data_IF_484399703685
#
_entry.id   IF_484399703685
#
_cell.length_a   1.000
_cell.length_b   1.000
_cell.length_c   1.000
_cell.angle_alpha   90.00
_cell.angle_beta   90.00
_cell.angle_gamma   90.00
#
_symmetry.space_group_name_H-M   'P 1'
#
loop_
_entity.id
_entity.type
_entity.pdbx_description
1 polymer ?
#
# COMPACT_ATOMS: atom_id res chain seq x y z
N UNK A 1 -31.45 22.00 22.43
CA UNK A 1 -31.09 22.12 21.38
C UNK A 1 -29.64 22.56 21.01
N UNK A 2 -29.13 21.41 21.44
CA UNK A 2 -27.58 21.12 20.99
C UNK A 2 -27.72 21.34 19.62
N UNK A 3 -27.10 22.10 18.86
CA UNK A 3 -26.37 22.60 17.41
C UNK A 3 -25.79 21.62 17.63
N UNK A 4 -25.98 20.64 16.47
CA UNK A 4 -24.75 19.47 15.66
C UNK A 4 -23.87 20.42 15.06
N UNK A 5 -22.73 20.45 16.11
CA UNK A 5 -21.59 21.13 14.98
C UNK A 5 -21.75 20.88 13.66
N UNK A 6 -21.52 21.77 12.48
CA UNK A 6 -21.52 21.06 11.21
C UNK A 6 -20.02 20.76 10.82
N UNK A 7 -19.43 19.60 10.72
CA UNK A 7 -18.19 19.19 10.73
C UNK A 7 -17.94 19.75 9.13
N UNK A 8 -16.83 20.96 8.68
CA UNK A 8 -16.96 21.35 7.65
C UNK A 8 -15.44 20.45 7.21
N UNK A 9 -15.12 20.17 6.18
CA UNK A 9 -14.05 19.62 5.63
C UNK A 9 -13.07 20.08 6.09
N UNK A 10 -12.13 19.27 6.46
CA UNK A 10 -10.39 19.30 7.03
C UNK A 10 -9.91 19.81 5.66
N UNK A 11 -9.64 21.48 5.75
CA UNK A 11 -8.87 21.81 4.71
C UNK A 11 -7.51 21.95 4.61
N UNK A 12 -7.07 21.60 6.18
CA UNK A 12 -5.68 21.52 6.22
C UNK A 12 -5.33 19.47 5.68
N UNK A 13 -6.10 18.36 5.38
CA UNK A 13 -6.28 17.44 4.85
C UNK A 13 -6.23 17.44 3.28
N UNK A 14 -7.40 18.49 2.92
CA UNK A 14 -7.96 18.39 1.68
C UNK A 14 -7.11 18.77 0.67
N UNK A 15 -6.39 19.95 0.96
CA UNK A 15 -5.25 21.13 0.51
C UNK A 15 -3.87 20.02 0.01
N UNK A 16 -3.10 19.39 0.81
CA UNK A 16 -2.88 18.75 0.38
C UNK A 16 -2.96 17.31 -0.34
N UNK A 17 -4.10 16.65 -0.38
CA UNK A 17 -4.47 15.65 -0.92
C UNK A 17 -4.65 16.24 -2.59
N UNK A 18 -5.21 17.35 -2.62
CA UNK A 18 -5.86 18.16 -4.11
C UNK A 18 -4.69 18.61 -4.79
N UNK A 19 -3.38 18.98 -3.73
CA UNK A 19 -2.29 19.31 -4.49
C UNK A 19 -1.19 18.00 -5.17
N UNK A 20 -1.34 17.22 -4.54
CA UNK A 20 -0.54 15.75 -4.47
C UNK A 20 -1.42 15.35 -5.88
N UNK A 21 -2.51 15.11 -5.45
CA UNK A 21 -3.34 14.32 -6.86
C UNK A 21 -3.10 15.06 -8.02
N UNK A 22 -3.38 16.82 -8.22
CA UNK A 22 -2.97 17.55 -9.40
C UNK A 22 -1.28 16.80 -9.82
N UNK A 23 -0.56 16.74 -8.58
CA UNK A 23 0.73 16.81 -9.32
C UNK A 23 1.10 15.22 -9.91
N UNK A 24 0.54 14.32 -9.13
CA UNK A 24 0.47 13.13 -9.54
C UNK A 24 -0.09 13.29 -11.14
N UNK A 25 -1.20 13.74 -11.80
CA UNK A 25 -1.53 13.73 -12.66
C UNK A 25 -0.51 14.33 -13.54
N UNK A 26 -0.09 15.33 -13.67
CA UNK A 26 1.11 16.01 -14.16
C UNK A 26 2.36 14.70 -14.08
N UNK A 27 2.81 14.42 -13.34
CA UNK A 27 3.60 13.04 -13.31
C UNK A 27 3.31 12.11 -14.29
N UNK A 28 2.43 11.20 -14.32
CA UNK A 28 1.60 10.79 -14.72
C UNK A 28 1.73 11.11 -16.52
N UNK A 29 1.52 12.16 -16.86
CA UNK A 29 1.31 12.11 -18.13
C UNK A 29 2.79 12.57 -18.55
N UNK A 30 3.63 13.35 -17.79
CA UNK A 30 5.23 13.27 -18.21
C UNK A 30 5.67 11.91 -18.66
N UNK A 31 5.35 10.57 -17.50
CA UNK A 31 6.15 9.14 -17.75
C UNK A 31 5.43 8.68 -18.87
N UNK A 32 4.53 8.85 -18.87
CA UNK A 32 3.65 7.84 -20.08
C UNK A 32 3.27 8.64 -21.54
N UNK A 33 3.79 9.82 -21.79
CA UNK A 33 3.21 10.86 -23.03
C UNK A 33 4.36 10.15 -24.33
N UNK A 34 5.45 9.83 -23.42
CA UNK A 34 6.88 10.12 -24.55
C UNK A 34 6.33 8.14 -25.48
N UNK A 35 6.80 7.52 -24.50
CA UNK A 35 6.60 6.42 -24.94
C UNK A 35 5.11 6.33 -25.46
N UNK A 36 4.05 6.70 -25.22
CA UNK A 36 2.99 6.45 -26.15
C UNK A 36 2.68 7.00 -27.57
N UNK A 37 3.87 8.07 -27.80
CA UNK A 37 3.79 8.64 -29.05
C UNK A 37 4.92 7.73 -29.63
N UNK A 38 5.64 7.27 -29.13
CA UNK A 38 7.24 6.39 -30.30
C UNK A 38 6.31 5.15 -30.12
N UNK A 39 4.87 4.60 -29.14
CA UNK A 39 4.16 3.87 -29.96
C UNK A 39 3.36 3.41 -30.78
N UNK A 40 2.79 5.03 -31.38
CA UNK A 40 1.77 5.72 -32.39
C UNK A 40 0.71 5.55 -31.51
N UNK A 41 0.57 5.53 -29.76
CA UNK A 41 -0.99 5.55 -29.21
C UNK A 41 -1.15 7.15 -29.22
N UNK A 42 -2.41 7.37 -28.74
CA UNK A 42 -2.22 8.66 -28.13
C UNK A 42 -2.02 8.75 -26.30
N UNK A 43 -1.21 9.86 -26.31
CA UNK A 43 -0.09 10.50 -25.03
C UNK A 43 -1.42 10.98 -23.92
N UNK A 44 -2.86 10.96 -24.65
CA UNK A 44 -3.32 11.34 -23.48
C UNK A 44 -4.34 10.02 -23.26
N UNK A 45 -3.97 8.94 -23.10
CA UNK A 45 -4.48 7.53 -22.38
C UNK A 45 -4.76 7.62 -21.47
N UNK A 46 -3.54 7.17 -20.43
CA UNK A 46 -3.25 7.20 -19.14
C UNK A 46 -3.88 8.63 -18.19
N UNK A 47 -3.16 9.81 -18.80
CA UNK A 47 -3.92 10.83 -18.04
C UNK A 47 -5.43 10.91 -18.09
N UNK A 48 -6.23 10.26 -19.23
CA UNK A 48 -6.85 9.98 -19.40
C UNK A 48 -8.30 9.81 -18.05
N UNK A 49 -7.60 8.28 -17.90
CA UNK A 49 -8.12 7.32 -17.08
C UNK A 49 -7.76 7.78 -15.82
N UNK A 50 -6.50 8.57 -15.57
CA UNK A 50 -6.34 8.70 -14.01
C UNK A 50 -7.00 9.98 -13.61
N UNK A 51 -7.64 10.81 -14.71
CA UNK A 51 -8.20 12.03 -14.32
C UNK A 51 -9.72 11.59 -13.79
N UNK A 52 -10.39 10.19 -14.78
CA UNK A 52 -11.78 9.99 -14.37
C UNK A 52 -11.57 9.57 -13.07
N UNK A 53 -10.37 8.46 -12.17
CA UNK A 53 -10.47 8.19 -11.10
C UNK A 53 -10.74 9.42 -10.41
N UNK A 54 -9.28 10.38 -10.48
CA UNK A 54 -9.64 11.82 -9.49
C UNK A 54 -10.94 12.33 -9.58
N UNK A 55 -11.56 12.36 -9.92
CA UNK A 55 -13.28 12.72 -10.62
C UNK A 55 -14.09 11.63 -9.35
N UNK A 56 -13.68 10.18 -9.78
CA UNK A 56 -14.72 9.74 -8.90
C UNK A 56 -14.07 9.56 -7.37
N UNK A 57 -12.99 9.47 -7.26
CA UNK A 57 -12.32 9.87 -5.84
C UNK A 57 -12.98 10.94 -4.91
N UNK A 58 -13.18 12.30 -5.65
CA UNK A 58 -13.44 13.38 -5.27
C UNK A 58 -15.08 13.16 -4.57
N UNK A 59 -15.85 12.04 -6.09
CA UNK A 59 -17.23 12.08 -5.68
C UNK A 59 -17.47 10.69 -4.31
N UNK A 60 -16.88 10.10 -4.12
CA UNK A 60 -16.78 9.22 -2.99
C UNK A 60 -16.15 9.87 -1.89
N UNK A 61 -15.37 11.11 -1.64
CA UNK A 61 -15.31 11.35 -0.36
C UNK A 61 -16.36 11.95 -0.65
N UNK A 62 -17.25 13.21 -1.59
CA UNK A 62 -17.91 13.78 -0.57
C UNK A 62 -19.53 12.86 -0.59
N UNK A 63 -19.45 11.64 -0.65
CA UNK A 63 -20.40 10.08 -0.59
C UNK A 63 -20.16 10.17 1.10
N UNK A 64 -18.77 9.41 1.15
CA UNK A 64 -18.16 9.09 2.82
C UNK A 64 -18.83 9.89 3.33
N UNK A 65 -18.52 11.63 3.55
CA UNK A 65 -18.72 12.47 3.87
C UNK A 65 -20.25 12.82 4.88
N UNK A 66 -21.14 11.94 4.02
CA UNK A 66 -22.54 11.79 4.04
C UNK A 66 -22.57 11.29 4.83
N UNK A 67 -22.03 10.12 4.72
CA UNK A 67 -22.31 8.54 6.13
C UNK A 67 -22.21 8.58 7.29
N UNK A 68 -23.31 8.13 7.61
CA UNK A 68 -23.26 8.44 9.12
C UNK A 68 -22.69 7.27 9.77
N UNK A 69 -21.26 7.67 10.48
CA UNK A 69 -20.22 6.53 11.22
C UNK A 69 -21.05 5.85 12.07
N UNK A 70 -22.27 6.02 12.69
CA UNK A 70 -22.98 4.75 13.57
C UNK A 70 -23.49 3.28 12.34
N UNK A 71 -23.35 3.77 11.29
CA UNK A 71 -23.79 2.73 10.23
C UNK A 71 -22.66 1.80 9.70
N UNK A 72 -21.63 2.27 9.70
CA UNK A 72 -20.24 1.89 9.63
C UNK A 72 -20.14 0.75 11.08
N UNK A 73 -20.38 1.06 11.71
CA UNK A 73 -19.92 0.48 12.63
C UNK A 73 -21.02 -1.16 12.99
N UNK A 74 -22.06 -0.92 12.73
CA UNK A 74 -22.71 -2.29 12.91
C UNK A 74 -22.00 -3.46 11.70
N UNK A 75 -22.30 -4.78 12.67
CA UNK A 75 -21.43 -5.88 12.37
C UNK A 75 -22.06 -6.18 11.42
N UNK A 76 -23.12 -6.25 10.70
CA UNK A 76 -23.65 -6.65 9.42
C UNK A 76 -23.27 -6.22 8.57
N UNK A 77 -23.34 -5.04 8.39
CA UNK A 77 -22.58 -4.30 7.08
C UNK A 77 -21.44 -4.15 7.17
N UNK A 78 -20.14 -4.34 7.78
CA UNK A 78 -18.93 -5.22 7.61
C UNK A 78 -18.78 -6.43 7.38
N UNK A 79 -19.34 -7.29 8.16
CA UNK A 79 -19.47 -8.60 7.26
C UNK A 79 -20.19 -9.01 5.92
N UNK A 80 -21.15 -8.14 5.48
CA UNK A 80 -21.34 -7.75 3.83
C UNK A 80 -20.02 -7.59 3.11
N UNK A 81 -19.35 -6.12 3.58
CA UNK A 81 -18.01 -5.75 3.12
C UNK A 81 -16.98 -7.03 3.01
N UNK A 82 -16.67 -7.18 4.05
CA UNK A 82 -15.94 -8.53 4.19
C UNK A 82 -16.29 -9.72 3.18
N UNK A 83 -17.62 -9.88 2.88
CA UNK A 83 -17.73 -11.31 2.07
C UNK A 83 -17.84 -10.68 0.87
N UNK A 84 -18.20 -9.50 0.41
CA UNK A 84 -18.23 -8.93 -0.84
C UNK A 84 -16.77 -9.30 -1.09
N UNK A 85 -15.41 -8.52 -0.38
CA UNK A 85 -14.37 -8.47 -0.72
C UNK A 85 -13.70 -10.11 -1.26
N UNK A 86 -14.26 -11.02 -0.29
CA UNK A 86 -13.81 -12.10 -0.40
C UNK A 86 -14.29 -12.99 -1.72
N UNK A 87 -15.24 -12.34 -2.26
CA UNK A 87 -16.06 -12.78 -3.61
C UNK A 87 -14.63 -12.11 -4.73
N UNK A 88 -14.36 -10.79 -4.35
CA UNK A 88 -14.03 -10.35 -5.73
C UNK A 88 -12.03 -11.03 -5.54
N UNK A 89 -11.55 -11.47 -4.48
CA UNK A 89 -10.38 -11.81 -4.23
C UNK A 89 -10.54 -13.11 -5.06
N UNK A 90 -11.65 -14.32 -4.68
CA UNK A 90 -11.78 -14.96 -4.90
C UNK A 90 -11.79 -15.17 -6.91
N UNK A 91 -12.99 -14.04 -7.58
CA UNK A 91 -12.88 -14.44 -8.73
C UNK A 91 -11.83 -13.73 -9.12
N UNK A 92 -10.79 -12.91 -8.68
CA UNK A 92 -9.54 -12.30 -9.07
C UNK A 92 -8.73 -13.61 -8.97
N UNK A 93 -8.93 -14.59 -8.71
CA UNK A 93 -8.15 -15.97 -8.68
C UNK A 93 -8.09 -16.88 -9.76
N UNK A 94 -9.46 -16.97 -9.83
CA UNK A 94 -10.05 -18.01 -10.63
C UNK A 94 -10.86 -17.63 -11.95
N UNK A 95 -10.58 -16.81 -11.94
CA UNK A 95 -11.25 -15.85 -13.78
C UNK A 95 -10.18 -14.79 -14.36
N UNK A 96 -9.23 -14.45 -13.59
CA UNK A 96 -8.18 -13.66 -14.54
C UNK A 96 -6.70 -14.50 -14.90
N UNK A 97 -6.16 -14.26 -16.08
CA UNK A 97 -4.98 -14.22 -16.10
C UNK A 97 -3.86 -13.62 -14.92
N UNK A 98 -2.90 -14.27 -15.22
CA UNK A 98 -1.31 -14.12 -14.45
C UNK A 98 -1.06 -12.52 -15.31
N UNK A 99 -0.92 -11.78 -14.56
CA UNK A 99 -0.17 -10.47 -14.91
C UNK A 99 1.40 -10.61 -13.85
N UNK A 100 2.20 -10.60 -14.35
CA UNK A 100 3.59 -10.29 -13.84
C UNK A 100 3.72 -11.01 -13.01
N UNK A 101 3.02 -12.74 -13.48
CA UNK A 101 3.28 -14.08 -12.28
C UNK A 101 1.81 -14.29 -11.10
N UNK A 102 1.31 -12.91 -11.00
CA UNK A 102 0.25 -13.02 -9.68
C UNK A 102 -1.11 -12.75 -10.60
N UNK A 103 -2.12 -13.86 -9.80
CA UNK A 103 -3.32 -13.50 -9.92
C UNK A 103 -4.17 -12.37 -9.15
N UNK A 104 -4.56 -11.20 -10.16
CA UNK A 104 -4.87 -10.42 -8.80
C UNK A 104 -5.82 -9.16 -9.20
N UNK A 105 -5.91 -9.11 -11.08
CA UNK A 105 -6.42 -8.15 -11.37
C UNK A 105 -7.33 -8.19 -11.99
N UNK A 106 -9.01 -7.86 -11.91
CA UNK A 106 -10.02 -7.97 -12.53
C UNK A 106 -10.02 -6.82 -13.19
N UNK A 107 -10.38 -6.81 -14.65
CA UNK A 107 -10.27 -5.77 -15.72
C UNK A 107 -12.07 -5.84 -16.19
N UNK A 108 -12.49 -4.69 -16.21
CA UNK A 108 -14.37 -4.56 -17.24
C UNK A 108 -13.83 -3.48 -17.51
N UNK A 109 -14.12 -3.63 -19.01
CA UNK A 109 -14.52 -2.89 -20.12
C UNK A 109 -12.99 -1.61 -20.07
N UNK A 110 -11.48 -2.23 -19.73
CA UNK A 110 -10.95 -1.15 -19.74
C UNK A 110 -10.12 -0.18 -18.65
N UNK A 111 -11.25 -0.75 -17.61
CA UNK A 111 -10.67 -0.83 -16.02
C UNK A 111 -10.06 -1.99 -15.37
N UNK A 112 -9.01 -1.42 -14.79
CA UNK A 112 -8.58 -2.71 -13.93
C UNK A 112 -8.50 -2.49 -12.68
N UNK A 113 -8.46 -3.65 -11.51
CA UNK A 113 -8.93 -3.29 -10.24
C UNK A 113 -8.63 -4.15 -9.86
N UNK A 114 -7.49 -3.77 -8.54
CA UNK A 114 -7.00 -5.05 -7.68
C UNK A 114 -7.54 -5.09 -6.31
N UNK A 115 -8.42 -6.37 -5.90
CA UNK A 115 -9.39 -6.08 -4.93
C UNK A 115 -8.08 -6.38 -3.33
N UNK A 116 -7.03 -6.67 -3.60
CA UNK A 116 -5.95 -6.79 -2.51
C UNK A 116 -5.89 -5.29 -1.68
N UNK A 117 -5.55 -4.41 -2.83
CA UNK A 117 -6.27 -2.58 -2.70
C UNK A 117 -6.59 -2.40 -1.51
N UNK A 118 -8.31 -2.67 -1.54
CA UNK A 118 -9.49 -2.25 -1.07
C UNK A 118 -9.36 -3.29 0.03
N UNK A 119 -8.60 -4.40 0.11
CA UNK A 119 -8.65 -5.53 1.29
C UNK A 119 -7.84 -4.84 2.45
N UNK A 120 -6.67 -4.09 2.04
CA UNK A 120 -5.86 -2.97 3.38
C UNK A 120 -6.86 -2.21 4.03
N UNK A 121 -7.67 -1.29 3.38
CA UNK A 121 -8.83 -0.42 3.81
C UNK A 121 -9.86 -1.27 4.88
N UNK A 122 -10.35 -2.60 4.10
CA UNK A 122 -11.07 -3.11 5.16
C UNK A 122 -10.94 -3.97 6.33
N UNK A 123 -9.07 -4.43 6.24
CA UNK A 123 -8.88 -4.82 7.31
C UNK A 123 -8.87 -4.09 8.58
N UNK A 124 -8.11 -2.57 8.07
CA UNK A 124 -7.65 -1.40 9.16
C UNK A 124 -9.39 -1.58 10.18
N UNK A 125 -10.26 -0.98 8.89
CA UNK A 125 -11.75 -0.95 9.70
C UNK A 125 -12.00 -2.18 10.45
N UNK A 126 -12.09 -3.59 9.99
CA UNK A 126 -12.63 -4.32 10.79
C UNK A 126 -12.00 -4.37 11.97
N UNK A 127 -10.34 -4.52 11.60
CA UNK A 127 -9.63 -4.43 13.04
C UNK A 127 -10.02 -3.17 13.69
N UNK A 128 -10.15 -2.23 13.61
CA UNK A 128 -10.57 -1.00 14.87
C UNK A 128 -12.02 -1.17 15.30
N UNK A 129 -12.85 -1.40 14.46
CA UNK A 129 -14.29 -1.89 14.78
C UNK A 129 -14.13 -3.19 16.49
N UNK A 130 -13.19 -4.11 15.90
CA UNK A 130 -12.56 -5.32 16.85
C UNK A 130 -12.39 -4.84 18.38
N UNK A 131 -11.51 -3.95 17.60
CA UNK A 131 -10.39 -3.82 19.59
C UNK A 131 -10.66 -2.31 20.02
N UNK A 132 -11.85 -1.16 19.14
CA UNK A 132 -12.27 -0.75 19.74
C UNK A 132 -13.70 -1.31 20.80
N UNK A 133 -14.28 -2.36 20.70
CA UNK A 133 -15.29 -2.72 21.63
C UNK A 133 -14.61 -3.69 22.75
N UNK A 134 -13.05 -3.86 22.39
CA UNK A 134 -12.74 -4.42 23.71
C UNK A 134 -11.24 -3.35 24.09
N UNK A 135 -11.41 -2.41 24.40
CA UNK A 135 -10.45 -1.56 24.72
C UNK A 135 -10.60 -1.21 26.15
N UNK A 136 -11.38 -1.16 27.28
CA UNK A 136 -11.69 -1.84 28.44
C UNK A 136 -10.70 -2.77 28.92
N UNK A 137 -11.48 -3.84 28.18
CA UNK A 137 -10.75 -5.10 28.29
C UNK A 137 -8.94 -5.09 28.17
N UNK A 138 -8.58 -4.41 27.08
CA UNK A 138 -7.47 -4.59 26.97
C UNK A 138 -6.89 -3.65 27.87
N UNK A 139 -7.24 -2.33 28.72
CA UNK A 139 -6.54 -1.82 29.37
C UNK A 139 -6.32 -2.36 30.64
N UNK A 140 -7.15 -3.35 30.93
CA UNK A 140 -7.30 -4.23 32.40
C UNK A 140 -6.89 -5.57 32.11
N UNK A 141 -6.21 -6.13 31.44
CA UNK A 141 -5.77 -7.65 31.07
C UNK A 141 -5.01 -7.79 29.90
N UNK A 142 -4.50 -6.83 29.17
CA UNK A 142 -3.21 -6.11 28.14
C UNK A 142 -3.63 -7.16 26.84
N UNK A 143 -2.69 -8.21 26.22
CA UNK A 143 -2.74 -9.13 25.53
C UNK A 143 -3.67 -9.90 25.85
N UNK A 144 -4.19 -10.14 27.05
CA UNK A 144 -5.03 -11.47 26.99
C UNK A 144 -6.43 -10.99 26.62
N UNK A 145 -6.96 -9.45 26.88
CA UNK A 145 -8.18 -9.74 26.18
C UNK A 145 -8.16 -9.96 24.91
N UNK A 146 -6.83 -9.61 24.31
CA UNK A 146 -7.11 -10.08 22.80
C UNK A 146 -6.76 -11.48 22.38
N UNK A 147 -6.55 -12.20 22.83
CA UNK A 147 -6.05 -13.83 22.46
C UNK A 147 -7.08 -14.77 23.69
N UNK A 148 -7.84 -14.22 24.60
CA UNK A 148 -8.40 -15.04 25.24
C UNK A 148 -7.42 -16.02 26.61
N UNK A 149 -6.08 -15.41 26.65
CA UNK A 149 -5.31 -16.60 26.83
C UNK A 149 -5.24 -18.02 26.53
N UNK A 150 -5.41 -18.14 25.01
CA UNK A 150 -5.52 -18.70 24.07
C UNK A 150 -4.22 -18.53 22.78
N UNK A 151 -2.84 -19.20 22.69
CA UNK A 151 -2.13 -18.68 21.44
C UNK A 151 -3.41 -19.15 20.31
N UNK A 152 -3.74 -20.49 19.81
CA UNK A 152 -4.73 -20.97 18.91
C UNK A 152 -6.14 -20.67 19.47
N UNK A 153 -6.70 -19.91 18.72
CA UNK A 153 -8.35 -19.67 19.04
C UNK A 153 -9.44 -21.10 18.80
N UNK A 154 -9.56 -20.99 19.97
CA UNK A 154 -10.50 -22.84 19.75
C UNK A 154 -11.83 -21.90 18.65
N UNK A 155 -12.53 -20.40 19.49
CA UNK A 155 -13.88 -20.04 18.71
C UNK A 155 -13.60 -19.79 17.09
N UNK A 156 -14.24 -20.32 15.94
CA UNK A 156 -14.08 -19.90 14.53
C UNK A 156 -14.32 -18.64 14.49
N UNK A 157 -15.11 -17.96 15.25
CA UNK A 157 -15.70 -16.69 15.37
C UNK A 157 -14.51 -15.59 15.76
N UNK A 158 -13.05 -15.96 16.02
CA UNK A 158 -12.18 -15.21 16.46
C UNK A 158 -11.46 -14.58 15.43
N UNK A 159 -11.52 -13.01 15.84
CA UNK A 159 -10.75 -12.19 14.50
C UNK A 159 -9.89 -12.60 14.14
N UNK A 160 -8.73 -13.37 14.92
CA UNK A 160 -7.59 -13.74 14.44
C UNK A 160 -7.40 -14.72 13.35
N UNK A 161 -8.70 -15.85 13.14
CA UNK A 161 -8.76 -16.67 12.29
C UNK A 161 -9.39 -15.79 11.26
N UNK A 162 -10.30 -14.64 10.57
CA UNK A 162 -10.34 -14.19 9.85
C UNK A 162 -9.40 -13.14 9.20
N UNK A 163 -8.35 -12.57 9.70
CA UNK A 163 -7.20 -12.09 9.58
C UNK A 163 -6.22 -13.12 8.98
N UNK A 164 -6.10 -13.98 9.26
CA UNK A 164 -5.23 -14.98 8.94
C UNK A 164 -5.90 -15.70 7.48
N UNK A 165 -7.53 -15.77 7.36
CA UNK A 165 -7.91 -16.49 5.71
C UNK A 165 -7.77 -15.36 5.19
N UNK A 166 -7.89 -14.00 5.39
CA UNK A 166 -7.92 -13.21 4.03
C UNK A 166 -6.51 -13.08 3.70
N UNK A 167 -5.23 -12.75 4.85
CA UNK A 167 -3.58 -12.80 4.35
C UNK A 167 -3.78 -14.10 3.57
N UNK A 168 -4.25 -14.96 4.00
CA UNK A 168 -3.92 -16.74 3.17
C UNK A 168 -4.52 -16.68 2.47
N UNK A 169 -5.02 -16.03 1.68
CA UNK A 169 -6.28 -16.14 0.26
C UNK A 169 -5.38 -14.85 -0.48
N UNK A 170 -4.61 -13.87 -0.08
CA UNK A 170 -3.42 -13.31 -1.03
C UNK A 170 -2.48 -14.13 -0.97
N UNK A 171 -1.87 -14.44 -0.43
CA UNK A 171 -0.62 -15.47 -0.34
C UNK A 171 -0.97 -16.53 -1.15
N UNK A 172 -2.23 -17.67 -1.02
CA UNK A 172 -2.47 -17.79 -2.38
C UNK A 172 -2.47 -17.11 -3.89
N UNK A 173 -2.33 -16.43 -3.81
CA UNK A 173 -2.85 -15.70 -4.91
C UNK A 173 -1.08 -15.58 -5.83
N UNK A 174 0.03 -15.57 -5.41
CA UNK A 174 1.18 -15.38 -5.18
C UNK A 174 1.90 -13.87 -5.08
N UNK A 175 0.55 -12.97 -4.26
CA UNK A 175 0.44 -11.70 -3.93
C UNK A 175 1.33 -11.35 -2.92
N UNK A 176 2.46 -11.80 -2.47
CA UNK A 176 3.80 -11.90 -1.16
C UNK A 176 3.81 -10.13 -0.63
N UNK A 177 3.88 -9.02 -1.52
CA UNK A 177 3.72 -8.06 -1.71
C UNK A 177 2.69 -7.54 -0.64
N UNK A 178 1.51 -7.55 -0.85
CA UNK A 178 0.10 -7.14 -0.48
C UNK A 178 0.09 -8.09 0.45
N UNK A 179 0.26 -9.42 0.96
CA UNK A 179 0.37 -10.32 2.12
C UNK A 179 1.20 -9.66 3.29
N UNK A 180 2.27 -9.35 2.67
CA UNK A 180 3.45 -8.54 3.84
C UNK A 180 2.64 -7.20 4.11
N UNK A 181 2.10 -6.38 3.58
CA UNK A 181 1.73 -5.48 4.26
C UNK A 181 0.14 -5.62 4.74
N UNK A 182 -0.45 -6.35 4.78
CA UNK A 182 -1.47 -6.49 5.24
C UNK A 182 -0.84 -7.70 7.15
N UNK A 183 -0.12 -8.13 6.42
CA UNK A 183 0.20 -8.72 7.83
C UNK A 183 1.21 -7.53 9.00
N UNK A 184 1.90 -6.71 8.26
CA UNK A 184 2.53 -5.17 8.81
C UNK A 184 1.27 -4.03 9.57
N UNK A 185 0.40 -3.90 8.73
CA UNK A 185 -0.76 -3.49 9.25
C UNK A 185 -1.39 -3.83 10.33
N UNK A 186 -1.99 -5.11 10.06
CA UNK A 186 -2.11 -6.22 11.64
C UNK A 186 -1.50 -6.10 12.51
N UNK A 187 -0.27 -6.00 12.57
CA UNK A 187 0.48 -5.74 13.54
C UNK A 187 0.52 -4.30 14.21
N UNK A 188 0.61 -3.15 13.10
CA UNK A 188 0.15 -1.77 13.89
C UNK A 188 -0.69 -1.66 14.32
N UNK A 189 -2.17 -2.42 13.96
CA UNK A 189 -3.35 -2.03 14.45
C UNK A 189 -3.46 -2.74 15.90
N UNK A 190 -2.64 -3.80 16.02
CA UNK A 190 -2.38 -4.90 17.25
C UNK A 190 -1.89 -3.81 18.02
N UNK A 191 -0.59 -2.91 17.62
CA UNK A 191 0.07 -2.51 18.38
C UNK A 191 -1.07 -0.80 19.07
N UNK A 192 -1.59 -0.26 18.10
CA UNK A 192 -2.64 0.32 18.20
C UNK A 192 -3.70 0.40 18.88
N UNK A 193 -3.87 -0.80 19.26
CA UNK A 193 -4.87 -1.16 20.37
C UNK A 193 -5.10 -1.01 21.71
N UNK A 194 -3.35 -0.30 22.30
CA UNK A 194 -3.29 -0.40 23.77
C UNK A 194 -2.46 -1.17 24.50
N UNK A 195 -2.32 -2.33 23.91
CA UNK A 195 -1.80 -3.55 24.16
C UNK A 195 -0.10 -2.45 24.74
N UNK A 196 0.17 -3.36 26.19
CA UNK A 196 1.87 -2.82 26.49
C UNK A 196 2.58 -2.97 25.27
N UNK A 197 3.33 -1.65 25.39
CA UNK A 197 4.41 -1.71 24.55
C UNK A 197 5.43 -2.30 24.52
N UNK A 198 5.91 -3.53 25.75
CA UNK A 198 6.85 -4.41 25.56
C UNK A 198 6.41 -5.91 24.94
N UNK A 199 4.74 -5.51 24.30
CA UNK A 199 4.37 -6.58 23.09
C UNK A 199 4.76 -6.34 21.99
N UNK A 200 4.37 -4.94 21.76
CA UNK A 200 4.90 -4.51 20.45
C UNK A 200 6.12 -4.69 20.08
N UNK A 201 7.03 -4.08 20.86
CA UNK A 201 8.71 -4.32 20.77
C UNK A 201 9.14 -6.13 20.29
N UNK A 202 8.23 -6.71 21.34
CA UNK A 202 8.84 -8.21 20.44
C UNK A 202 8.42 -8.71 19.83
N UNK A 203 7.38 -8.23 18.79
CA UNK A 203 6.35 -8.82 17.72
C UNK A 203 7.34 -7.88 16.89
N UNK A 204 7.75 -6.81 16.87
CA UNK A 204 8.55 -5.93 15.51
C UNK A 204 10.03 -7.07 16.04
N UNK A 205 10.35 -7.27 17.29
CA UNK A 205 12.59 -7.53 17.13
C UNK A 205 12.28 -9.20 16.58
N UNK A 206 10.71 -10.03 16.56
CA UNK A 206 10.75 -11.36 15.87
C UNK A 206 10.48 -10.79 14.17
N UNK A 207 9.96 -9.87 13.72
CA UNK A 207 9.65 -9.68 12.67
C UNK A 207 11.11 -9.27 12.12
N UNK A 208 11.74 -8.14 12.63
CA UNK A 208 12.86 -7.42 12.18
C UNK A 208 13.82 -8.52 11.94
N UNK A 209 14.37 -9.40 13.35
CA UNK A 209 15.14 -10.41 13.60
C UNK A 209 15.19 -11.63 12.57
N UNK A 210 14.06 -12.09 12.39
CA UNK A 210 13.18 -13.05 11.69
C UNK A 210 13.73 -12.51 9.62
N UNK A 211 13.91 -11.50 10.24
CA UNK A 211 14.02 -10.73 8.23
C UNK A 211 15.34 -10.92 7.82
N UNK A 212 15.86 -10.47 9.15
CA UNK A 212 17.64 -10.23 9.17
C UNK A 212 18.00 -11.71 9.33
N UNK A 213 17.88 -12.70 9.49
CA UNK A 213 18.32 -14.00 9.96
C UNK A 213 17.54 -14.46 8.50
N UNK A 214 16.98 -14.28 7.97
CA UNK A 214 16.54 -15.19 6.72
C UNK A 214 17.33 -14.38 5.38
N UNK A 215 17.44 -12.99 5.30
CA UNK A 215 18.57 -11.87 4.35
C UNK A 215 19.66 -12.81 4.60
N UNK A 216 20.06 -12.73 6.04
CA UNK A 216 21.56 -13.34 6.08
C UNK A 216 21.79 -14.49 5.45
N UNK A 217 20.64 -15.85 5.82
CA UNK A 217 21.07 -16.94 5.49
C UNK A 217 21.05 -17.07 3.98
N UNK A 218 20.76 -16.07 2.88
CA UNK A 218 20.19 -16.22 1.81
C UNK A 218 21.81 -15.57 1.27
N UNK A 219 22.18 -14.51 2.24
CA UNK A 219 23.76 -14.33 1.41
C UNK A 219 25.02 -15.32 1.81
N UNK A 220 24.79 -16.34 2.70
CA UNK A 220 25.48 -17.55 3.26
C UNK A 220 25.32 -18.70 2.61
N UNK A 221 24.04 -19.07 2.17
CA UNK A 221 23.79 -20.25 1.24
C UNK A 221 24.17 -20.29 0.13
N UNK A 222 23.88 -18.95 -0.36
CA UNK A 222 23.70 -18.48 -2.28
C UNK A 222 22.39 -18.09 -2.48
N UNK A 223 22.16 -17.15 -3.54
CA UNK A 223 20.78 -16.99 -4.65
C UNK A 223 20.00 -18.45 -4.72
N UNK A 224 21.24 -19.39 -5.31
CA UNK A 224 20.97 -20.21 -5.90
C UNK A 224 20.14 -21.45 -5.78
N UNK A 225 20.92 -21.16 -4.72
CA UNK A 225 19.90 -22.29 -3.88
C UNK A 225 18.55 -22.11 -3.49
N UNK A 226 18.36 -20.96 -2.89
CA UNK A 226 17.16 -20.54 -2.26
C UNK A 226 16.12 -20.22 -3.92
N UNK A 227 16.68 -20.11 -5.18
CA UNK A 227 15.84 -19.82 -5.88
C UNK A 227 15.11 -21.08 -6.49
N UNK A 228 15.42 -22.59 -5.83
CA UNK A 228 14.87 -23.29 -6.27
C UNK A 228 13.59 -23.74 -5.37
N UNK A 229 13.57 -22.92 -4.58
CA UNK A 229 12.11 -23.00 -3.72
C UNK A 229 11.60 -22.24 -4.06
N UNK A 230 9.92 -22.25 -4.47
CA UNK A 230 9.54 -21.23 -5.41
C UNK A 230 9.21 -19.95 -4.85
N UNK A 231 8.75 -19.75 -3.21
CA UNK A 231 8.40 -18.40 -2.63
C UNK A 231 9.91 -17.98 -2.24
N UNK A 232 10.56 -18.76 -2.27
CA UNK A 232 11.60 -18.13 -1.46
C UNK A 232 13.08 -17.60 -2.91
N UNK A 233 12.84 -18.12 -3.83
CA UNK A 233 13.69 -18.18 -5.15
C UNK A 233 13.17 -16.63 -5.43
N UNK A 234 12.07 -16.49 -5.42
CA UNK A 234 11.69 -14.81 -5.72
C UNK A 234 11.78 -13.85 -4.53
N UNK A 235 11.67 -14.13 -2.93
CA UNK A 235 12.53 -13.09 -2.25
C UNK A 235 14.24 -13.31 -2.80
N UNK A 236 14.47 -14.39 -2.58
CA UNK A 236 16.18 -14.25 -2.75
C UNK A 236 16.75 -13.49 -4.22
N UNK A 237 15.79 -13.76 -5.66
CA UNK A 237 16.19 -12.66 -6.47
C UNK A 237 16.10 -11.04 -5.96
N UNK A 238 14.93 -10.73 -5.60
CA UNK A 238 14.96 -9.48 -5.39
C UNK A 238 15.87 -9.28 -4.21
N UNK A 239 16.50 -9.93 -3.87
CA UNK A 239 17.48 -9.49 -2.49
C UNK A 239 18.58 -9.10 -3.68
N UNK A 240 19.18 -10.42 -4.08
CA UNK A 240 20.09 -9.93 -5.15
C UNK A 240 20.18 -8.64 -5.83
N UNK A 241 18.93 -8.24 -6.40
CA UNK A 241 19.02 -7.24 -7.18
C UNK A 241 19.11 -6.09 -6.12
N UNK A 242 18.80 -5.73 -4.88
CA UNK A 242 18.85 -4.61 -4.24
C UNK A 242 20.02 -4.71 -3.46
N UNK A 243 20.88 -6.04 -3.40
CA UNK A 243 22.45 -5.68 -2.32
C UNK A 243 23.28 -5.16 -3.84
N UNK A 244 22.89 -5.59 -4.64
CA UNK A 244 23.85 -5.18 -5.83
C UNK A 244 23.19 -5.14 -7.30
N UNK A 245 22.63 -3.96 -7.57
CA UNK A 245 21.69 -4.08 -8.36
C UNK A 245 22.93 -4.02 -10.15
N UNK A 246 23.79 -3.90 -10.22
CA UNK A 246 24.64 -3.39 -11.26
C UNK A 246 25.42 -4.77 -11.56
N UNK A 247 25.34 -6.12 -10.90
CA UNK A 247 25.76 -7.34 -11.62
C UNK A 247 24.47 -7.78 -12.58
N UNK A 248 23.44 -7.69 -12.83
CA UNK A 248 22.40 -8.25 -13.62
C UNK A 248 21.67 -6.89 -14.05
N UNK A 249 22.14 -6.15 -14.88
CA UNK A 249 21.55 -4.70 -15.69
C UNK A 249 20.54 -6.11 -16.46
N UNK A 250 20.70 -6.96 -17.21
CA UNK A 250 19.43 -7.98 -18.22
C UNK A 250 18.33 -8.08 -17.42
N UNK A 251 17.85 -8.22 -16.15
CA UNK A 251 16.83 -9.21 -15.62
C UNK A 251 16.72 -8.10 -14.33
N UNK A 252 16.86 -8.73 -13.20
CA UNK A 252 16.20 -8.25 -11.76
C UNK A 252 16.77 -7.06 -11.73
N UNK A 253 18.09 -6.74 -11.77
CA UNK A 253 18.41 -5.38 -11.53
C UNK A 253 18.63 -4.05 -12.43
N UNK A 254 17.97 -4.43 -13.66
CA UNK A 254 17.80 -3.51 -14.46
C UNK A 254 16.85 -2.65 -13.96
N UNK A 255 15.78 -2.59 -13.35
CA UNK A 255 14.90 -1.55 -12.74
C UNK A 255 15.86 -0.64 -11.87
N UNK A 256 16.13 -1.55 -10.91
CA UNK A 256 16.84 -0.56 -9.68
C UNK A 256 17.97 0.32 -10.38
N UNK A 257 18.66 -0.40 -11.06
CA UNK A 257 19.87 0.52 -11.66
C UNK A 257 19.35 1.77 -12.32
N UNK A 258 18.63 1.68 -13.19
CA UNK A 258 18.31 2.52 -13.98
C UNK A 258 17.33 4.01 -13.39
N UNK A 259 16.74 3.08 -11.91
CA UNK A 259 15.92 4.30 -11.03
C UNK A 259 17.34 4.85 -10.24
N UNK A 260 18.49 4.38 -10.01
CA UNK A 260 19.82 5.23 -9.65
C UNK A 260 20.21 6.46 -10.28
N UNK A 261 20.28 5.77 -11.77
CA UNK A 261 20.54 6.65 -12.96
C UNK A 261 19.47 7.92 -13.51
N UNK A 262 18.27 7.65 -12.98
CA UNK A 262 17.35 8.62 -13.00
C UNK A 262 17.35 9.63 -12.10
N UNK A 263 17.85 8.84 -10.25
CA UNK A 263 18.28 9.60 -9.10
C UNK A 263 19.44 10.96 -9.48
N UNK A 264 20.51 10.25 -10.04
CA UNK A 264 21.70 10.75 -10.41
C UNK A 264 21.37 12.01 -11.21
N UNK A 265 21.12 11.51 -12.14
CA UNK A 265 20.58 12.64 -13.24
C UNK A 265 19.94 13.85 -12.91
N UNK A 266 19.18 13.84 -12.12
CA UNK A 266 18.43 14.76 -11.52
C UNK A 266 18.92 15.97 -10.77
N UNK A 267 19.69 15.91 -10.02
CA UNK A 267 21.00 16.39 -9.15
C UNK A 267 20.17 17.75 -8.17
N UNK A 268 19.82 18.49 -7.89
CA UNK A 268 19.39 19.46 -6.89
C UNK A 268 17.86 20.13 -7.67
N UNK A 269 17.89 20.89 -9.05
CA UNK A 269 17.15 20.81 -9.75
C UNK A 269 16.15 20.47 -10.52
N UNK A 270 16.81 19.40 -11.05
CA UNK A 270 16.13 18.51 -11.99
C UNK A 270 16.14 18.68 -13.45
N UNK A 271 15.88 17.61 -14.42
CA UNK A 271 16.33 18.57 -15.73
C UNK A 271 15.35 18.82 -16.16
N UNK A 272 13.86 19.30 -15.85
CA UNK A 272 13.07 20.24 -16.18
C UNK A 272 11.86 19.03 -15.93
N UNK A 273 10.63 19.66 -16.07
CA UNK A 273 9.31 18.90 -16.44
C UNK A 273 9.40 18.20 -17.73
N UNK A 274 9.26 16.84 -18.39
CA UNK A 274 8.99 16.49 -19.08
C UNK A 274 10.91 15.84 -19.90
N UNK A 275 11.65 16.48 -19.30
CA UNK A 275 12.85 15.89 -19.77
C UNK A 275 13.42 15.03 -19.31
N UNK A 276 12.73 13.87 -18.28
CA UNK A 276 13.71 12.95 -17.91
C UNK A 276 13.98 12.00 -19.58
N UNK A 277 15.54 11.11 -19.18
CA UNK A 277 16.08 10.22 -20.23
C UNK A 277 15.42 8.78 -20.11
N UNK A 278 15.72 8.74 -18.70
CA UNK A 278 14.98 6.95 -18.03
C UNK A 278 13.67 7.01 -18.64
N UNK A 279 12.56 7.74 -18.39
CA UNK A 279 11.20 7.49 -18.79
C UNK A 279 11.09 6.90 -20.63
N UNK A 280 12.08 7.16 -21.18
CA UNK A 280 12.04 6.97 -22.75
C UNK A 280 11.96 5.56 -22.98
N UNK A 281 11.88 4.29 -22.06
CA UNK A 281 11.79 3.03 -22.20
C UNK A 281 13.32 2.39 -21.22
N UNK A 282 13.91 3.31 -21.00
CA UNK A 282 15.10 2.83 -20.15
C UNK A 282 14.72 2.10 -18.70
N UNK A 283 13.44 2.91 -18.14
CA UNK A 283 13.77 2.44 -16.64
C UNK A 283 12.10 1.71 -17.08
N UNK A 284 12.17 0.47 -16.93
CA UNK A 284 10.70 -0.15 -17.14
C UNK A 284 9.51 0.46 -15.59
N UNK A 285 8.49 0.26 -15.60
CA UNK A 285 7.46 0.84 -14.63
C UNK A 285 7.60 2.53 -14.38
N UNK A 286 7.99 2.91 -15.06
CA UNK A 286 8.55 4.70 -14.79
C UNK A 286 6.88 5.32 -14.57
N UNK A 287 5.63 5.42 -14.68
CA UNK A 287 4.63 5.40 -14.14
C UNK A 287 4.09 4.89 -13.29
N UNK A 288 4.52 4.00 -12.45
CA UNK A 288 4.27 3.41 -11.17
C UNK A 288 4.81 3.20 -10.40
N UNK A 289 5.20 2.22 -10.34
CA UNK A 289 6.22 1.36 -9.14
C UNK A 289 7.91 2.37 -9.00
N UNK A 290 8.58 3.32 -9.79
CA UNK A 290 9.37 4.09 -10.39
C UNK A 290 9.41 5.20 -10.61
N UNK A 291 7.74 5.76 -10.06
CA UNK A 291 7.31 6.94 -10.55
C UNK A 291 8.67 8.26 -10.00
N UNK A 292 8.98 8.24 -8.38
CA UNK A 292 9.30 8.69 -7.79
C UNK A 292 11.03 9.00 -8.30
N UNK A 293 11.60 8.19 -8.75
CA UNK A 293 12.60 8.28 -9.13
C UNK A 293 12.43 9.13 -10.76
N UNK A 294 11.67 8.99 -11.47
CA UNK A 294 11.16 10.65 -12.04
C UNK A 294 11.09 11.37 -12.06
N UNK A 295 9.92 11.88 -11.05
CA UNK A 295 10.06 13.03 -10.10
C UNK A 295 11.37 13.43 -9.93
N UNK A 296 12.29 12.56 -9.71
CA UNK A 296 13.77 13.18 -8.45
C UNK A 296 14.61 13.66 -9.65
N UNK A 297 14.65 13.28 -11.35
CA UNK A 297 15.17 13.04 -12.71
C UNK A 297 14.39 14.16 -12.99
N UNK A 298 13.33 14.56 -12.93
CA UNK A 298 12.50 16.31 -13.93
C UNK A 298 12.88 17.29 -13.16
N UNK A 299 12.54 16.98 -11.18
CA UNK A 299 12.25 18.26 -10.57
C UNK A 299 13.32 17.96 -9.46
N UNK A 300 14.08 17.60 -9.56
CA UNK A 300 15.48 17.50 -8.84
C UNK A 300 15.31 17.21 -7.37
N UNK A 301 15.91 16.94 -6.16
CA UNK A 301 15.91 17.15 -5.16
C UNK A 301 14.97 17.76 -4.26
N UNK A 302 15.00 18.95 -4.70
CA UNK A 302 14.42 20.43 -3.88
C UNK A 302 12.73 19.87 -4.70
N UNK A 303 12.37 19.64 -5.86
CA UNK A 303 10.62 19.03 -5.86
C UNK A 303 10.65 17.80 -5.14
N UNK A 304 11.43 16.98 -5.28
CA UNK A 304 10.99 15.70 -4.60
C UNK A 304 10.92 15.81 -2.82
N UNK A 305 11.62 16.86 -2.36
CA UNK A 305 11.40 17.31 -0.78
C UNK A 305 10.34 17.88 -0.89
N UNK A 306 9.71 18.48 -1.88
CA UNK A 306 8.50 19.41 -1.49
C UNK A 306 7.43 18.30 -1.79
N UNK A 307 6.94 17.22 -2.44
CA UNK A 307 5.81 16.46 -2.33
C UNK A 307 6.71 15.31 -1.52
N UNK A 308 7.31 14.99 -0.59
CA UNK A 308 7.37 14.10 0.32
C UNK A 308 7.35 15.25 1.49
N UNK A 309 7.27 16.33 1.63
CA UNK A 309 6.55 17.66 2.88
C UNK A 309 5.45 17.64 2.54
N UNK A 310 4.85 17.73 1.41
CA UNK A 310 3.26 17.43 1.00
C UNK A 310 2.70 16.25 1.64
N UNK A 311 3.14 15.14 1.27
CA UNK A 311 2.83 13.31 2.49
C UNK A 311 2.94 13.40 3.94
N UNK A 312 4.07 14.48 4.27
CA UNK A 312 4.18 14.63 5.89
C UNK A 312 3.22 14.97 6.61
N UNK A 313 2.78 16.45 5.73
CA UNK A 313 1.57 17.47 6.24
C UNK A 313 0.00 16.55 6.26
N UNK A 314 0.22 15.87 5.13
CA UNK A 314 -1.37 15.03 5.01
C UNK A 314 -1.30 14.35 5.76
N UNK A 315 -0.40 13.28 6.46
CA UNK A 315 0.06 12.91 7.36
C UNK A 315 -0.58 12.44 8.96
N UNK A 316 0.74 14.17 9.13
CA UNK A 316 0.63 14.50 10.81
C UNK A 316 -0.20 15.23 10.97
N UNK A 317 -0.89 16.02 9.94
CA UNK A 317 -2.69 16.49 10.07
C UNK A 317 -3.80 15.76 10.20
N UNK A 318 -3.52 13.98 9.94
CA UNK A 318 -4.16 13.45 9.84
C UNK A 318 -4.30 12.74 11.19
N UNK A 319 -3.08 12.55 11.93
CA UNK A 319 -3.02 12.22 13.59
C UNK A 319 -3.34 13.03 13.95
N UNK A 320 -2.87 14.33 13.69
CA UNK A 320 -3.37 15.22 14.84
C UNK A 320 -5.01 15.61 15.61
N UNK A 321 -5.44 15.17 14.61
CA UNK A 321 -6.91 15.62 14.39
C UNK A 321 -7.70 14.58 15.32
N UNK A 322 -6.94 13.01 15.54
CA UNK A 322 -7.43 11.65 16.23
C UNK A 322 -7.63 12.60 17.84
N UNK A 323 -5.90 13.02 18.28
CA UNK A 323 -5.79 13.23 19.24
C UNK A 323 -6.64 14.61 19.93
N UNK A 324 -7.27 15.22 19.30
CA UNK A 324 -8.29 16.31 19.64
C UNK A 324 -10.00 15.76 19.94
N UNK A 325 -9.97 14.19 19.32
CA UNK A 325 -10.90 13.86 19.88
C UNK A 325 -10.75 12.71 20.75
N UNK A 326 -9.88 12.91 21.12
CA UNK A 326 -9.67 11.70 22.55
C UNK A 326 -9.92 12.66 23.55
N UNK A 327 -9.58 13.57 23.94
CA UNK A 327 -9.85 15.03 24.30
C UNK A 327 -11.17 15.41 24.92
#
# INVERSE_FOLDING_TARGET
MKLEKRHFLNYSILIPYLLLSILGLIIVYSTTSALAIQKGVSPFGMIKSQGIFFVLSLVTILFIYKVKLNNLKKKAFIGIVIIAETILLLLSRFITDTVNGAHGWLSFGGFSIQPAEYLKIILVWYLALVFSKKQEEIQQYDYQALTHNQWIPRDLADWRWMVLFLIAIVVIMPDLGNATILALTTLIMISASGIAYRWFSSLLAILVGGSTVLLYSIKLIGVERFSKIPVFGYVAKRFSAFYNPFNDLSDSGHQLANSYYAMSNGGWFGLGLGNSIEKQGYLPEAHTDFVFSIVIEELGFVGASLILALFCVLFLWGYGQEIHLIR
#
